data_IF_739821891605
#
_entry.id   IF_739821891605
#
_cell.length_a   1.000
_cell.length_b   1.000
_cell.length_c   1.000
_cell.angle_alpha   90.00
_cell.angle_beta   90.00
_cell.angle_gamma   90.00
#
_symmetry.space_group_name_H-M   'P 1'
#
loop_
_entity.id
_entity.type
_entity.pdbx_description
1 polymer ?
#
# COMPACT_ATOMS: atom_id res chain seq x y z
N UNK A 1 19.94 63.13 -15.14
CA UNK A 1 19.81 62.86 -15.15
C UNK A 1 19.54 61.14 -14.88
N UNK A 2 18.91 61.03 -14.81
CA UNK A 2 18.77 59.91 -14.56
C UNK A 2 18.29 58.74 -14.54
N UNK A 3 18.22 57.81 -14.50
CA UNK A 3 17.88 57.12 -14.36
C UNK A 3 17.93 55.42 -14.33
N UNK A 4 17.18 55.01 -13.85
CA UNK A 4 16.67 54.44 -13.40
C UNK A 4 16.49 52.98 -13.32
N UNK A 5 16.43 52.68 -13.68
CA UNK A 5 16.35 51.32 -13.91
C UNK A 5 15.83 50.75 -13.59
N UNK A 6 15.92 49.62 -13.42
CA UNK A 6 14.78 48.83 -12.72
C UNK A 6 14.84 47.47 -12.68
N UNK A 7 14.54 47.15 -12.86
CA UNK A 7 14.44 46.00 -12.88
C UNK A 7 13.81 44.83 -12.77
N UNK A 8 13.59 44.36 -12.40
CA UNK A 8 12.92 43.52 -12.16
C UNK A 8 12.80 41.79 -12.02
N UNK A 9 12.70 41.39 -11.94
CA UNK A 9 12.82 40.40 -11.50
C UNK A 9 11.95 39.40 -11.63
N UNK A 10 11.67 38.89 -12.15
CA UNK A 10 10.91 37.48 -12.05
C UNK A 10 10.56 36.53 -11.62
N UNK A 11 10.65 36.05 -10.70
CA UNK A 11 10.15 34.85 -10.18
C UNK A 11 9.85 33.85 -11.08
N UNK A 12 10.05 33.37 -11.11
CA UNK A 12 9.84 32.28 -11.09
C UNK A 12 9.34 31.36 -10.33
N UNK A 13 8.34 30.60 -10.48
CA UNK A 13 7.67 30.15 -10.05
C UNK A 13 8.14 28.81 -10.49
N UNK A 14 7.99 28.22 -9.56
CA UNK A 14 8.46 26.52 -10.27
C UNK A 14 7.13 25.92 -9.99
N UNK A 15 7.09 25.44 -10.29
CA UNK A 15 6.45 25.02 -10.44
C UNK A 15 6.19 23.87 -9.65
N UNK A 16 5.97 23.29 -9.19
CA UNK A 16 5.43 22.72 -8.94
C UNK A 16 5.22 20.97 -9.73
N UNK A 17 5.58 20.97 -9.95
CA UNK A 17 5.06 19.86 -9.88
C UNK A 17 4.19 19.57 -9.69
N UNK A 18 3.77 19.27 -9.48
CA UNK A 18 3.17 18.68 -9.47
C UNK A 18 2.83 17.33 -9.81
N UNK A 19 2.69 17.23 -9.91
CA UNK A 19 2.01 15.91 -9.96
C UNK A 19 1.94 15.30 -10.36
N UNK A 20 1.86 14.47 -10.61
CA UNK A 20 1.65 13.28 -10.58
C UNK A 20 0.74 12.85 -10.86
N UNK A 21 0.29 13.40 -11.01
CA UNK A 21 -0.31 12.64 -11.19
C UNK A 21 0.38 11.54 -10.86
N UNK A 22 0.05 10.26 -11.18
CA UNK A 22 -0.05 9.37 -10.90
C UNK A 22 0.52 8.77 -10.82
N UNK A 23 1.44 8.42 -10.65
CA UNK A 23 1.87 8.06 -10.24
C UNK A 23 2.05 6.35 -10.08
N UNK A 24 1.65 6.67 -10.61
CA UNK A 24 1.52 5.41 -11.14
C UNK A 24 1.66 4.22 -9.69
N UNK A 25 2.34 4.00 -9.86
CA UNK A 25 2.47 2.88 -8.89
C UNK A 25 3.56 3.46 -8.17
N UNK A 26 3.36 3.66 -6.87
CA UNK A 26 4.70 3.88 -6.16
C UNK A 26 4.18 3.07 -4.85
N UNK A 27 5.37 2.19 -5.16
CA UNK A 27 5.21 0.93 -4.42
C UNK A 27 5.80 1.53 -2.80
N UNK A 28 4.94 0.90 -1.88
CA UNK A 28 5.24 1.54 -0.47
C UNK A 28 6.47 0.49 0.29
N UNK A 29 7.42 1.34 1.18
CA UNK A 29 8.16 1.18 1.54
C UNK A 29 7.91 -0.36 2.93
N UNK A 30 8.39 -1.05 3.15
CA UNK A 30 8.20 -1.82 4.34
C UNK A 30 7.64 -1.57 5.58
N UNK A 31 8.28 -0.35 6.03
CA UNK A 31 8.05 0.86 7.12
C UNK A 31 6.59 1.56 6.76
N UNK A 32 6.37 1.82 5.63
CA UNK A 32 5.19 2.37 5.21
C UNK A 32 3.85 1.15 5.42
N UNK A 33 4.44 -0.01 4.63
CA UNK A 33 3.06 -0.74 4.99
C UNK A 33 2.95 -1.24 6.73
N UNK A 34 3.71 -1.46 7.21
CA UNK A 34 3.39 -1.84 8.17
C UNK A 34 2.66 -0.51 9.23
N UNK A 35 3.02 0.36 9.42
CA UNK A 35 2.18 1.78 9.72
C UNK A 35 0.77 1.68 9.33
N UNK A 36 0.98 1.43 7.90
CA UNK A 36 -0.63 1.62 7.71
C UNK A 36 -1.40 0.04 7.77
N UNK A 37 -1.09 -0.77 7.61
CA UNK A 37 -1.69 -2.33 7.66
C UNK A 37 -1.48 -2.54 8.83
N UNK A 38 -0.29 -2.63 9.45
CA UNK A 38 -0.17 -3.92 10.15
C UNK A 38 -0.17 -3.31 11.60
N UNK A 39 -0.92 -2.70 12.11
CA UNK A 39 -0.98 -1.74 13.24
C UNK A 39 -2.41 -2.54 14.36
N UNK A 40 -3.05 -3.91 13.54
CA UNK A 40 -3.80 -4.20 14.56
C UNK A 40 -5.32 -3.63 13.79
N UNK A 41 -5.20 -2.81 13.20
CA UNK A 41 -6.38 -2.17 12.63
C UNK A 41 -6.78 -2.95 11.43
N UNK A 42 -7.98 -3.33 11.29
CA UNK A 42 -9.06 -4.11 10.15
C UNK A 42 -8.87 -3.70 9.10
N UNK A 43 -8.90 -3.72 7.65
CA UNK A 43 -9.05 -2.95 6.20
C UNK A 43 -9.75 -4.45 5.69
N UNK A 44 -10.11 -4.15 4.43
CA UNK A 44 -10.66 -5.00 3.62
C UNK A 44 -9.74 -5.43 2.55
N UNK A 45 -9.83 -6.88 2.52
CA UNK A 45 -9.16 -7.57 1.20
C UNK A 45 -9.69 -7.86 -0.03
N UNK A 46 -9.89 -8.01 -1.41
CA UNK A 46 -10.68 -8.35 -2.27
C UNK A 46 -9.62 -8.91 -3.31
N UNK A 47 -10.48 -10.37 -3.21
CA UNK A 47 -9.14 -11.04 -4.25
C UNK A 47 -9.82 -10.49 -5.69
N UNK A 48 -9.18 -10.77 -6.51
CA UNK A 48 -9.18 -11.11 -8.10
C UNK A 48 -10.59 -11.71 -8.64
N UNK A 49 -11.32 -12.70 -7.93
CA UNK A 49 -12.26 -13.61 -8.32
C UNK A 49 -13.58 -12.97 -7.18
N UNK A 50 -13.36 -11.69 -6.85
CA UNK A 50 -14.32 -10.68 -6.00
C UNK A 50 -14.89 -11.43 -4.47
N UNK A 51 -13.87 -11.76 -4.23
CA UNK A 51 -13.56 -12.26 -2.58
C UNK A 51 -13.67 -11.36 -1.73
N UNK A 52 -14.01 -11.02 -0.70
CA UNK A 52 -13.79 -9.85 0.09
C UNK A 52 -13.52 -10.56 1.87
N UNK A 53 -12.55 -10.08 2.54
CA UNK A 53 -12.13 -10.40 3.50
C UNK A 53 -11.59 -9.27 4.42
N UNK A 54 -12.06 -9.59 6.10
CA UNK A 54 -11.17 -8.42 6.74
C UNK A 54 -10.47 -9.00 7.11
N UNK A 55 -9.59 -8.68 6.82
CA UNK A 55 -8.12 -8.55 7.40
C UNK A 55 -7.25 -8.03 8.84
N UNK A 56 -6.84 -8.50 9.38
CA UNK A 56 -6.16 -7.86 10.77
C UNK A 56 -4.57 -8.36 11.17
N UNK A 57 -3.84 -7.76 10.68
CA UNK A 57 -2.09 -8.00 11.26
C UNK A 57 -2.14 -7.19 11.92
N UNK A 58 -1.20 -7.99 13.09
CA UNK A 58 -0.99 -6.96 14.46
C UNK A 58 0.52 -7.30 14.64
N UNK A 59 0.75 -6.20 15.45
CA UNK A 59 2.39 -5.66 15.29
C UNK A 59 3.11 -6.81 16.01
N UNK A 60 2.69 -7.55 16.63
CA UNK A 60 3.14 -9.01 17.03
C UNK A 60 3.62 -10.02 15.73
N UNK A 61 2.76 -9.68 14.94
CA UNK A 61 3.95 -10.72 13.47
C UNK A 61 2.69 -11.51 13.38
N UNK A 62 1.66 -11.18 14.15
CA UNK A 62 0.24 -12.34 13.55
C UNK A 62 -0.81 -11.78 12.90
N UNK A 63 -1.63 -12.54 11.88
CA UNK A 63 -2.46 -11.95 11.13
C UNK A 63 -4.04 -13.11 11.05
N UNK A 64 -4.79 -12.60 11.06
CA UNK A 64 -5.95 -12.96 10.77
C UNK A 64 -6.67 -12.71 9.58
N UNK A 65 -7.99 -13.72 8.67
CA UNK A 65 -8.43 -13.16 8.06
C UNK A 65 -9.42 -13.73 7.49
N UNK A 66 -10.88 -12.95 7.93
CA UNK A 66 -12.49 -13.41 8.17
C UNK A 66 -12.78 -13.16 7.38
N UNK A 67 -13.98 -14.20 6.14
CA UNK A 67 -14.82 -14.01 4.98
C UNK A 67 -15.51 -12.75 5.17
N UNK A 68 -16.11 -12.01 4.45
CA UNK A 68 -17.14 -11.08 4.20
C UNK A 68 -17.72 -11.92 3.10
N UNK A 69 -18.62 -12.42 3.52
CA UNK A 69 -19.75 -13.45 3.00
C UNK A 69 -18.94 -15.27 2.81
N UNK A 70 -18.71 -15.28 1.84
CA UNK A 70 -18.29 -16.63 1.72
C UNK A 70 -16.94 -16.67 1.29
N UNK A 71 -16.24 -17.36 2.47
CA UNK A 71 -14.71 -17.51 2.17
C UNK A 71 -14.52 -18.72 3.51
N UNK A 72 -13.17 -18.83 3.75
CA UNK A 72 -12.65 -19.25 4.81
C UNK A 72 -12.18 -18.47 5.85
N UNK A 73 -11.65 -18.56 7.27
CA UNK A 73 -11.15 -17.72 8.05
C UNK A 73 -10.14 -18.07 8.12
N UNK A 74 -9.14 -17.46 8.33
CA UNK A 74 -7.34 -18.21 8.39
C UNK A 74 -6.64 -16.94 8.84
N UNK A 75 -5.78 -18.20 9.76
CA UNK A 75 -4.38 -17.12 10.71
C UNK A 75 -3.47 -17.64 10.28
N UNK A 76 -2.50 -16.91 10.30
CA UNK A 76 -1.02 -17.03 9.75
C UNK A 76 0.05 -15.78 10.84
N UNK A 77 1.13 -15.75 9.99
CA UNK A 77 1.96 -14.70 10.38
C UNK A 77 2.64 -13.98 9.75
N UNK A 78 2.93 -13.09 9.80
CA UNK A 78 3.58 -12.17 8.70
C UNK A 78 4.86 -11.47 9.32
N UNK A 79 5.99 -11.21 8.37
CA UNK A 79 7.07 -10.46 8.49
C UNK A 79 7.25 -9.35 7.36
N UNK A 80 8.26 -8.29 7.65
CA UNK A 80 8.49 -7.78 6.76
C UNK A 80 9.51 -8.08 5.97
N UNK A 81 9.82 -7.80 4.27
CA UNK A 81 10.81 -8.05 3.74
C UNK A 81 11.26 -7.12 3.05
N UNK A 82 12.43 -7.14 2.15
CA UNK A 82 12.74 -5.89 1.30
C UNK A 82 12.37 -5.19 0.60
N UNK A 83 11.31 -5.60 0.37
CA UNK A 83 10.00 -4.75 -0.53
C UNK A 83 9.71 -4.88 -0.24
N UNK A 84 8.74 -5.59 0.57
CA UNK A 84 7.24 -5.12 0.94
C UNK A 84 7.22 -6.42 2.03
N UNK A 85 6.18 -7.64 2.05
CA UNK A 85 6.44 -8.34 3.10
C UNK A 85 5.80 -9.71 2.85
N UNK A 86 6.32 -10.72 3.81
CA UNK A 86 6.04 -12.06 3.61
C UNK A 86 5.44 -12.65 4.42
N UNK A 87 4.03 -13.46 4.15
CA UNK A 87 3.21 -14.09 5.27
C UNK A 87 3.35 -15.55 5.13
N UNK A 88 2.58 -16.21 6.23
CA UNK A 88 2.82 -17.65 6.30
C UNK A 88 1.62 -18.17 7.13
N UNK A 89 0.44 -18.74 5.75
CA UNK A 89 -0.78 -19.38 6.84
C UNK A 89 -0.29 -20.46 7.33
N UNK A 90 -0.88 -20.68 8.41
CA UNK A 90 -1.10 -21.75 9.29
C UNK A 90 -1.52 -23.10 8.07
N UNK A 91 -0.02 -24.01 8.19
CA UNK A 91 -0.06 -25.53 7.31
C UNK A 91 0.47 -24.65 5.55
N UNK A 92 0.87 -23.75 5.56
CA UNK A 92 1.47 -22.73 4.15
C UNK A 92 2.31 -22.53 4.05
N UNK A 93 3.13 -22.07 3.15
CA UNK A 93 4.07 -21.66 2.76
C UNK A 93 4.43 -20.38 2.96
N UNK A 94 5.51 -19.67 2.94
CA UNK A 94 5.85 -18.21 3.01
C UNK A 94 5.47 -17.80 1.62
N UNK A 95 4.76 -16.91 1.81
CA UNK A 95 4.57 -15.70 0.14
C UNK A 95 5.32 -14.50 0.24
N UNK A 96 5.45 -13.81 -0.56
CA UNK A 96 6.07 -12.77 -0.21
C UNK A 96 5.38 -11.41 -1.39
N UNK A 97 4.72 -10.49 -1.02
CA UNK A 97 4.35 -9.61 -2.08
C UNK A 97 4.28 -8.66 -1.34
N UNK A 98 4.41 -7.68 -2.86
CA UNK A 98 4.52 -5.83 -2.90
C UNK A 98 3.60 -5.46 -2.63
N UNK A 99 3.28 -4.08 -2.04
CA UNK A 99 1.91 -3.09 -2.14
C UNK A 99 2.41 -2.24 -2.56
N UNK A 100 1.50 -1.29 -3.80
CA UNK A 100 1.65 -0.32 -4.53
C UNK A 100 0.29 0.37 -4.47
N UNK A 101 0.02 1.84 -4.85
CA UNK A 101 -0.85 2.91 -4.21
C UNK A 101 -1.96 2.73 -5.75
N UNK A 102 -2.87 2.73 -5.35
CA UNK A 102 -4.23 1.81 -6.33
C UNK A 102 -5.53 2.88 -6.51
N UNK A 103 -5.28 4.66 -5.86
CA UNK A 103 -5.68 5.29 -5.58
C UNK A 103 -6.60 5.50 -4.19
N UNK A 104 -7.35 6.59 -3.82
CA UNK A 104 -7.51 6.84 -2.59
C UNK A 104 -8.20 5.51 -1.80
N UNK A 105 -7.23 5.63 -0.53
CA UNK A 105 -7.18 4.29 0.17
C UNK A 105 -7.84 3.01 -0.55
N UNK A 106 -7.00 2.60 -1.60
CA UNK A 106 -6.71 1.28 -2.44
C UNK A 106 -5.60 1.18 -2.39
N UNK A 107 -5.08 0.13 -2.40
CA UNK A 107 -3.65 -0.60 -2.71
C UNK A 107 -4.15 -2.01 -3.25
N UNK A 108 -2.95 -2.04 -4.31
CA UNK A 108 -2.74 -3.58 -4.61
C UNK A 108 -1.79 -4.00 -4.19
N UNK A 109 -1.71 -5.31 -3.91
CA UNK A 109 -1.37 -6.22 -3.31
C UNK A 109 -0.91 -7.37 -4.80
N UNK A 110 0.61 -7.28 -4.86
CA UNK A 110 1.39 -8.36 -5.70
C UNK A 110 2.16 -9.07 -5.31
N UNK A 111 2.19 -10.30 -6.39
CA UNK A 111 2.79 -11.34 -6.06
C UNK A 111 3.90 -11.37 -7.70
N UNK A 112 5.13 -11.14 -7.55
CA UNK A 112 5.60 -10.86 -8.52
C UNK A 112 5.07 -9.44 -9.26
N UNK A 113 4.79 -10.43 -10.32
CA UNK A 113 3.49 -8.71 -11.14
C UNK A 113 2.34 -9.44 -11.47
N UNK A 114 1.97 -10.40 -10.69
CA UNK A 114 0.58 -10.87 -10.42
C UNK A 114 -0.16 -9.82 -9.58
N UNK A 115 -1.26 -9.31 -9.53
CA UNK A 115 -2.33 -9.08 -8.65
C UNK A 115 -2.92 -9.58 -7.87
N UNK A 116 -2.68 -9.89 -6.51
CA UNK A 116 -3.43 -10.89 -5.82
C UNK A 116 -4.34 -10.81 -5.07
N UNK A 117 -4.54 -9.28 -4.62
CA UNK A 117 -5.52 -8.65 -3.70
C UNK A 117 -5.57 -7.10 -3.97
N UNK A 118 -6.61 -6.59 -3.98
CA UNK A 118 -6.95 -5.34 -3.45
C UNK A 118 -7.33 -5.00 -2.44
N UNK A 119 -6.39 -4.04 -1.99
CA UNK A 119 -6.68 -3.34 -0.31
C UNK A 119 -7.43 -2.44 -0.11
N UNK A 120 -8.27 -2.36 0.83
CA UNK A 120 -8.86 -1.00 1.04
C UNK A 120 -9.03 -0.52 2.69
N UNK A 121 -9.22 0.88 2.73
CA UNK A 121 -9.57 1.08 4.47
C UNK A 121 -10.25 2.33 4.69
#
# INVERSE_FOLDING_TARGET
MALSALTVSVAAAPAPAAAPAKPAVAKLAPADIQNTFFNGQPFTATTPSNLKFKMTFMADGKMKRQPIGTGSRGEGTWKLSKDGFCTSWKGGKDSCFTVVGAGDNKWSVLKGSTIMATWSK
#
